data_IF_269949830271
#
_entry.id   IF_269949830271
#
_cell.length_a   1.000
_cell.length_b   1.000
_cell.length_c   1.000
_cell.angle_alpha   90.00
_cell.angle_beta   90.00
_cell.angle_gamma   90.00
#
_symmetry.space_group_name_H-M   'P 1'
#
loop_
_entity.id
_entity.type
_entity.pdbx_description
1 polymer ?
#
# COMPACT_ATOMS: atom_id res chain seq x y z
N UNK A 1 -10.89 4.67 -0.52
CA UNK A 1 -9.58 4.25 -0.98
C UNK A 1 -8.70 4.01 0.74
N UNK A 2 -8.71 4.28 1.35
CA UNK A 2 -8.02 4.56 2.77
C UNK A 2 -8.33 3.31 2.99
N UNK A 3 -10.14 3.22 4.04
CA UNK A 3 -10.56 1.94 4.30
C UNK A 3 -10.79 0.65 3.62
N UNK A 4 -10.68 0.58 2.31
CA UNK A 4 -10.76 -0.52 1.41
C UNK A 4 -8.61 -1.42 1.24
N UNK A 5 -7.96 -0.31 1.52
CA UNK A 5 -6.43 -0.78 1.60
C UNK A 5 -6.36 -0.69 2.99
N UNK A 6 -6.97 -0.62 3.92
CA UNK A 6 -6.46 -1.08 5.41
C UNK A 6 -7.45 -2.42 5.42
N UNK A 7 -8.66 -2.83 4.87
CA UNK A 7 -9.30 -4.07 4.81
C UNK A 7 -8.80 -4.81 3.92
N UNK A 8 -7.58 -4.42 2.67
CA UNK A 8 -7.04 -5.51 2.52
C UNK A 8 -5.70 -5.93 3.25
N UNK A 9 -4.99 -4.96 3.88
CA UNK A 9 -4.38 -5.13 4.77
C UNK A 9 -4.68 -6.22 5.84
N UNK A 10 -5.35 -5.47 6.46
CA UNK A 10 -5.92 -6.04 7.69
C UNK A 10 -6.46 -7.81 7.50
N UNK A 11 -7.25 -8.43 6.03
CA UNK A 11 -7.09 -9.51 5.87
C UNK A 11 -5.72 -10.39 5.85
N UNK A 12 -4.46 -9.88 5.25
CA UNK A 12 -3.46 -10.48 5.01
C UNK A 12 -2.51 -10.33 6.23
N UNK A 13 -2.71 -9.15 7.53
CA UNK A 13 -1.94 -9.07 8.39
C UNK A 13 -1.97 -10.37 9.40
N UNK A 14 -2.79 -11.39 9.84
CA UNK A 14 -2.29 -12.59 10.51
C UNK A 14 -1.30 -13.51 9.85
N UNK A 15 -1.00 -13.35 8.65
CA UNK A 15 -0.35 -14.25 7.65
C UNK A 15 1.23 -13.59 7.42
N UNK A 16 1.61 -12.51 7.46
CA UNK A 16 2.38 -11.47 7.49
C UNK A 16 2.86 -11.65 8.92
N UNK A 17 2.08 -11.20 10.27
CA UNK A 17 2.33 -11.69 11.78
C UNK A 17 3.13 -13.07 11.96
N UNK A 18 2.54 -14.24 11.29
CA UNK A 18 2.91 -15.49 11.61
C UNK A 18 3.95 -16.02 10.78
N UNK A 19 4.41 -15.33 9.71
CA UNK A 19 5.55 -15.13 8.69
C UNK A 19 6.64 -14.73 9.06
N UNK A 20 6.76 -13.55 10.17
CA UNK A 20 7.11 -12.60 10.55
C UNK A 20 8.28 -11.68 10.32
N UNK A 21 7.13 -11.12 9.32
CA UNK A 21 7.42 -10.39 7.62
C UNK A 21 8.01 -9.05 8.62
N UNK A 22 8.89 -8.63 9.25
CA UNK A 22 9.45 -7.46 9.34
C UNK A 22 9.22 -6.01 8.63
N UNK A 23 9.23 -6.45 7.00
CA UNK A 23 9.07 -5.12 5.94
C UNK A 23 8.21 -6.30 5.21
N UNK A 24 7.18 -5.13 4.31
CA UNK A 24 6.70 -5.48 3.39
C UNK A 24 6.45 -4.21 1.99
N UNK A 25 7.24 -4.22 0.70
CA UNK A 25 6.36 -3.23 -0.02
C UNK A 25 5.12 -3.98 -1.19
N UNK A 26 4.52 -3.48 -1.08
CA UNK A 26 3.47 -3.93 -2.30
C UNK A 26 3.16 -2.11 -2.91
N UNK A 27 3.31 -3.02 -4.46
CA UNK A 27 2.84 -1.58 -5.52
C UNK A 27 1.72 -2.49 -6.29
N UNK A 28 0.40 -1.75 -5.68
CA UNK A 28 -1.07 -2.09 -6.18
C UNK A 28 -1.60 -0.85 -7.17
N UNK A 29 -2.46 -1.46 -7.88
CA UNK A 29 -3.03 -0.51 -9.42
C UNK A 29 -4.41 -0.51 -9.28
N UNK A 30 -4.63 0.79 -8.33
CA UNK A 30 -6.33 0.84 -7.81
C UNK A 30 -7.01 1.44 -8.90
N UNK A 31 -8.38 0.65 -9.40
CA UNK A 31 -9.41 1.84 -9.94
C UNK A 31 -10.43 1.91 -9.54
N UNK A 32 -10.46 3.28 -9.51
CA UNK A 32 -11.52 3.83 -9.24
C UNK A 32 -13.34 3.59 -9.76
N UNK A 33 -13.23 3.55 -11.07
CA UNK A 33 -14.17 2.69 -11.87
C UNK A 33 -13.82 2.44 -12.82
N UNK A 34 -14.61 1.48 -13.26
CA UNK A 34 -14.61 0.11 -14.76
C UNK A 34 -13.90 0.63 -15.50
N UNK A 35 -13.96 1.81 -15.97
CA UNK A 35 -13.59 2.48 -17.13
C UNK A 35 -12.48 3.74 -16.50
N UNK A 36 -11.92 3.47 -15.70
CA UNK A 36 -11.01 4.47 -14.80
C UNK A 36 -9.32 4.11 -15.03
N UNK A 37 -8.88 5.55 -15.26
CA UNK A 37 -7.61 5.03 -15.06
C UNK A 37 -6.86 4.39 -13.47
N UNK A 38 -6.08 3.71 -13.82
CA UNK A 38 -5.44 2.61 -12.31
C UNK A 38 -4.49 3.86 -12.26
N UNK A 39 -4.41 3.99 -11.03
CA UNK A 39 -4.01 4.57 -10.05
C UNK A 39 -2.49 3.61 -9.41
N UNK A 40 -1.06 4.18 -9.54
CA UNK A 40 -0.50 3.21 -8.76
C UNK A 40 -0.03 3.67 -7.47
N UNK A 41 -0.15 2.18 -6.35
CA UNK A 41 0.06 2.84 -5.15
C UNK A 41 0.75 2.33 -4.59
N UNK A 42 1.70 2.81 -3.64
CA UNK A 42 2.70 2.06 -2.65
C UNK A 42 2.33 1.65 -1.85
N UNK A 43 2.41 0.21 -1.14
CA UNK A 43 2.17 0.63 0.29
C UNK A 43 3.61 -0.78 1.08
N UNK A 44 3.62 0.42 2.02
CA UNK A 44 5.05 -0.01 2.93
C UNK A 44 4.36 -0.80 4.40
N UNK A 45 4.43 -1.91 4.48
CA UNK A 45 3.90 -2.41 5.97
C UNK A 45 5.45 -2.73 6.48
N UNK A 46 5.31 -2.08 8.18
CA UNK A 46 6.31 -2.71 8.85
C UNK A 46 6.25 -2.70 10.46
N UNK A 47 6.52 -3.94 10.70
CA UNK A 47 6.77 -4.14 12.03
C UNK A 47 7.77 -4.18 12.96
N UNK A 48 7.35 -3.06 13.49
CA UNK A 48 8.53 -2.64 14.05
C UNK A 48 8.79 -3.10 15.97
N UNK A 49 7.15 -3.27 16.51
CA UNK A 49 7.21 -4.01 17.62
C UNK A 49 6.64 -4.89 18.29
N UNK A 50 6.38 -5.84 17.14
CA UNK A 50 5.05 -6.98 17.12
C UNK A 50 3.99 -7.35 17.83
N UNK A 51 3.47 -5.98 17.94
CA UNK A 51 2.27 -5.64 18.45
C UNK A 51 1.43 -4.36 17.54
N UNK A 52 1.78 -3.53 16.58
CA UNK A 52 1.45 -2.70 15.96
C UNK A 52 1.95 -3.28 14.21
N UNK A 53 1.33 -2.66 13.17
CA UNK A 53 2.08 -3.17 11.89
C UNK A 53 1.62 -1.42 11.28
N UNK A 54 2.64 -0.65 11.47
CA UNK A 54 2.56 0.36 10.20
C UNK A 54 2.38 0.56 8.92
N UNK A 55 1.64 1.02 8.71
CA UNK A 55 0.85 0.96 7.21
C UNK A 55 0.83 2.73 6.44
N UNK A 56 2.12 2.71 6.12
CA UNK A 56 2.47 3.65 5.23
C UNK A 56 2.37 3.69 3.55
N UNK A 57 1.20 4.80 3.28
CA UNK A 57 0.62 4.47 2.06
C UNK A 57 0.96 6.07 0.91
N UNK A 58 1.76 5.50 0.02
CA UNK A 58 2.24 6.60 -0.85
C UNK A 58 1.53 6.40 -2.30
N UNK A 59 0.81 7.50 -3.52
CA UNK A 59 0.83 7.43 -4.38
C UNK A 59 1.72 7.84 -4.86
N UNK A 60 1.97 7.19 -6.37
CA UNK A 60 3.03 7.35 -7.35
C UNK A 60 2.02 8.50 -7.84
N UNK A 61 2.77 10.01 -7.88
CA UNK A 61 2.47 11.10 -8.79
C UNK A 61 3.22 11.36 -9.84
N UNK A 62 2.85 11.16 -11.25
CA UNK A 62 3.47 12.09 -11.84
C UNK A 62 3.50 13.30 -12.08
N UNK A 63 4.78 13.78 -11.91
CA UNK A 63 5.44 15.34 -11.55
C UNK A 63 5.24 16.04 -13.01
N UNK A 64 3.93 16.97 -13.32
CA UNK A 64 3.81 17.32 -14.69
C UNK A 64 5.09 18.55 -15.19
N UNK A 65 5.01 18.72 -14.57
CA UNK A 65 6.69 19.59 -14.74
C UNK A 65 8.06 19.20 -14.85
N UNK A 66 8.42 18.19 -14.20
CA UNK A 66 9.37 17.30 -14.39
C UNK A 66 9.91 15.79 -15.03
N UNK A 67 8.06 15.59 -15.41
CA UNK A 67 7.87 13.90 -15.85
C UNK A 67 8.51 12.87 -15.24
N UNK A 68 8.64 13.02 -13.78
CA UNK A 68 9.35 12.52 -12.63
C UNK A 68 8.13 11.29 -12.36
N UNK A 69 8.35 10.01 -11.78
CA UNK A 69 7.40 9.45 -10.77
C UNK A 69 7.92 9.75 -9.78
N UNK A 70 7.32 10.33 -8.46
CA UNK A 70 7.63 10.44 -7.37
C UNK A 70 6.80 10.10 -6.64
#
# INVERSE_FOLDING_TARGET
IEESVRSMVMRYGSRLWKLRVLQAELKINIRLTTTGKAIPIRLFLTNESGYYLDISLYKEVTDSRTAQVQ
#
